data_IF_361123052879
#
_entry.id   IF_361123052879
#
_cell.length_a   1.000
_cell.length_b   1.000
_cell.length_c   1.000
_cell.angle_alpha   90.00
_cell.angle_beta   90.00
_cell.angle_gamma   90.00
#
_symmetry.space_group_name_H-M   'P 1'
#
loop_
_entity.id
_entity.type
_entity.pdbx_description
1 polymer ?
#
# COMPACT_ATOMS: atom_id res chain seq x y z
N UNK A 1 -47.06 6.79 4.78
CA UNK A 1 -45.68 6.61 5.99
C UNK A 1 -44.48 6.18 4.70
N UNK A 2 -44.89 6.10 3.39
CA UNK A 2 -43.59 6.40 2.68
C UNK A 2 -42.73 7.05 2.08
N UNK A 3 -43.52 8.24 2.13
CA UNK A 3 -42.65 9.50 1.65
C UNK A 3 -41.52 10.16 2.68
N UNK A 4 -41.89 9.87 3.43
CA UNK A 4 -40.86 10.19 4.91
C UNK A 4 -39.49 9.32 4.59
N UNK A 5 -40.02 8.21 4.71
CA UNK A 5 -39.01 7.16 4.70
C UNK A 5 -37.75 7.45 2.99
N UNK A 6 -38.64 7.96 1.85
CA UNK A 6 -37.90 8.59 0.98
C UNK A 6 -37.08 10.05 0.77
N UNK A 7 -37.71 10.51 1.90
CA UNK A 7 -36.64 12.03 2.39
C UNK A 7 -35.70 11.85 3.18
N UNK A 8 -35.52 11.04 3.55
CA UNK A 8 -34.58 10.24 4.35
C UNK A 8 -33.50 9.90 3.60
N UNK A 9 -33.45 9.51 2.82
CA UNK A 9 -32.93 9.02 1.82
C UNK A 9 -32.21 9.77 0.82
N UNK A 10 -32.47 10.75 0.52
CA UNK A 10 -32.58 11.09 -0.48
C UNK A 10 -31.65 12.20 0.12
N UNK A 11 -31.65 12.57 1.43
CA UNK A 11 -31.01 13.59 2.46
C UNK A 11 -29.33 13.22 2.62
N UNK A 12 -29.74 11.51 3.01
CA UNK A 12 -27.78 10.91 3.03
C UNK A 12 -26.97 10.86 1.40
N UNK A 13 -27.89 11.45 0.19
CA UNK A 13 -26.90 11.38 -0.69
C UNK A 13 -26.15 12.78 -1.13
N UNK A 14 -26.69 13.95 -0.48
CA UNK A 14 -26.43 14.86 -0.52
C UNK A 14 -25.13 15.58 0.67
N UNK A 15 -25.30 14.35 1.66
CA UNK A 15 -24.31 15.25 2.39
C UNK A 15 -22.78 14.18 2.10
N UNK A 16 -22.18 15.64 1.83
CA UNK A 16 -20.82 14.86 1.19
C UNK A 16 -20.15 14.11 2.26
N UNK A 17 -19.46 13.43 1.56
CA UNK A 17 -18.79 12.35 2.85
C UNK A 17 -17.27 13.04 3.52
N UNK A 18 -17.84 13.70 4.46
CA UNK A 18 -16.57 14.65 5.09
C UNK A 18 -15.93 13.66 5.86
N UNK A 19 -14.78 13.47 5.13
CA UNK A 19 -13.45 12.35 6.27
C UNK A 19 -13.08 13.95 6.77
N UNK A 20 -13.26 13.72 8.38
CA UNK A 20 -12.78 14.51 9.35
C UNK A 20 -10.95 14.26 9.17
N UNK A 21 -11.05 15.80 8.79
CA UNK A 21 -9.86 15.68 9.43
C UNK A 21 -8.67 15.24 10.55
N UNK A 22 -8.26 14.48 10.72
CA UNK A 22 -7.69 14.07 12.00
C UNK A 22 -6.40 14.46 11.98
N UNK A 23 -6.54 15.59 12.51
CA UNK A 23 -5.34 16.21 13.54
C UNK A 23 -4.66 15.66 13.66
N UNK A 24 -3.16 15.38 13.07
CA UNK A 24 -1.71 15.28 13.33
C UNK A 24 -2.15 13.77 14.11
N UNK A 25 -2.80 12.63 14.04
CA UNK A 25 -2.18 11.53 14.47
C UNK A 25 -1.35 11.01 13.96
N UNK A 26 0.38 11.50 14.43
CA UNK A 26 1.61 11.22 13.90
C UNK A 26 2.03 9.52 14.25
N UNK A 27 1.21 9.14 12.47
CA UNK A 27 1.61 7.80 12.78
C UNK A 27 2.84 7.35 13.20
N UNK A 28 2.72 6.43 13.76
CA UNK A 28 4.09 5.89 14.62
C UNK A 28 4.49 4.73 13.47
N UNK A 29 5.52 5.15 12.44
CA UNK A 29 6.22 4.42 11.50
C UNK A 29 6.71 3.35 11.91
N UNK A 30 6.10 2.26 11.68
CA UNK A 30 7.04 1.09 11.59
C UNK A 30 7.59 0.77 10.27
N UNK A 31 9.38 -0.38 10.51
CA UNK A 31 9.88 -0.66 9.40
C UNK A 31 10.07 -1.77 9.55
N UNK A 32 9.49 -2.79 8.61
CA UNK A 32 10.44 -4.13 8.50
C UNK A 32 11.37 -4.68 7.08
N UNK A 33 12.11 -5.42 6.90
CA UNK A 33 13.32 -5.76 6.35
C UNK A 33 12.88 -7.27 6.32
N UNK A 34 13.64 -8.03 5.01
CA UNK A 34 13.92 -9.05 4.18
C UNK A 34 12.79 -9.90 4.89
N UNK A 35 13.03 -10.91 6.06
CA UNK A 35 11.51 -12.15 5.92
C UNK A 35 11.11 -11.48 7.17
N UNK A 36 10.70 -10.27 7.49
CA UNK A 36 9.28 -9.99 8.10
C UNK A 36 8.09 -9.23 7.50
N UNK A 37 9.34 -8.58 6.38
CA UNK A 37 8.64 -7.86 5.35
C UNK A 37 7.87 -8.88 4.61
N UNK A 38 8.64 -10.09 4.06
CA UNK A 38 8.05 -11.18 3.05
C UNK A 38 7.23 -11.82 3.50
N UNK A 39 6.83 -12.36 5.03
CA UNK A 39 6.07 -12.71 5.90
C UNK A 39 4.48 -11.76 5.54
N UNK A 40 4.92 -10.50 6.07
CA UNK A 40 3.94 -9.51 5.53
C UNK A 40 3.00 -9.03 4.07
N UNK A 41 3.96 -9.74 3.10
CA UNK A 41 3.72 -9.51 2.24
C UNK A 41 2.17 -11.07 1.86
N UNK A 42 2.80 -11.83 2.22
CA UNK A 42 2.05 -13.52 2.46
C UNK A 42 1.34 -13.37 3.40
N UNK A 43 0.75 -12.53 4.28
CA UNK A 43 -0.41 -12.62 5.61
C UNK A 43 -0.98 -11.38 5.16
N UNK A 44 -0.64 -10.35 4.37
CA UNK A 44 -1.47 -9.33 4.36
C UNK A 44 -2.25 -9.29 3.17
N UNK A 45 -3.36 -8.20 2.73
CA UNK A 45 -4.26 -8.03 1.92
C UNK A 45 -3.61 -7.49 1.48
N UNK A 46 -3.38 -7.50 0.15
CA UNK A 46 -2.91 -6.31 -1.02
C UNK A 46 -3.96 -5.74 -1.68
N UNK A 47 -3.79 -4.14 -1.20
CA UNK A 47 -4.76 -3.28 -1.68
C UNK A 47 -4.61 -2.70 -2.87
N UNK A 48 -3.30 -2.14 -3.28
CA UNK A 48 -2.80 -1.58 -4.81
C UNK A 48 -1.70 -2.48 -4.96
N UNK A 49 -1.04 -2.04 -5.92
CA UNK A 49 0.28 -2.59 -6.76
C UNK A 49 0.73 -2.01 -7.79
N UNK A 50 1.86 -0.45 -7.68
CA UNK A 50 2.29 0.00 -8.81
C UNK A 50 3.49 -0.67 -9.75
N UNK A 51 3.72 -0.68 -10.29
CA UNK A 51 4.86 -1.57 -11.39
C UNK A 51 5.56 -0.12 -11.85
N UNK A 52 7.21 -0.10 -11.63
CA UNK A 52 8.26 0.38 -12.08
C UNK A 52 8.87 -0.31 -12.46
N UNK A 53 9.63 0.09 -13.50
CA UNK A 53 10.66 -0.41 -14.82
C UNK A 53 11.64 0.56 -14.78
N UNK A 54 13.07 0.81 -14.21
CA UNK A 54 13.65 1.52 -14.73
C UNK A 54 15.00 0.76 -16.06
N UNK A 55 15.08 1.51 -16.94
CA UNK A 55 15.71 1.19 -17.97
C UNK A 55 17.33 0.28 -17.95
N UNK A 56 18.00 0.04 -18.60
CA UNK A 56 19.04 -1.03 -18.59
C UNK A 56 20.72 0.15 -17.69
N UNK A 57 20.85 -0.62 -17.08
CA UNK A 57 22.28 0.44 -16.61
C UNK A 57 23.19 0.13 -17.61
N UNK A 58 24.44 0.80 -17.65
CA UNK A 58 26.04 0.81 -18.42
C UNK A 58 26.61 -0.51 -18.14
N UNK A 59 25.70 -1.64 -16.79
CA UNK A 59 25.98 -2.75 -16.97
C UNK A 59 25.19 -3.92 -16.94
N UNK A 60 24.43 -3.65 -17.65
CA UNK A 60 23.18 -4.35 -18.36
C UNK A 60 21.85 -4.87 -17.63
N UNK A 61 22.23 -4.61 -16.41
CA UNK A 61 21.24 -4.36 -15.55
C UNK A 61 19.86 -3.88 -15.05
N UNK A 62 18.72 -4.24 -14.81
CA UNK A 62 17.65 -3.54 -15.03
C UNK A 62 17.10 -3.84 -13.44
N UNK A 63 16.46 -2.66 -12.84
CA UNK A 63 15.81 -2.60 -11.68
C UNK A 63 14.43 -2.70 -12.04
N UNK A 64 13.75 -3.20 -11.21
CA UNK A 64 12.20 -3.79 -11.39
C UNK A 64 11.61 -3.21 -9.96
N UNK A 65 11.17 -2.26 -9.40
CA UNK A 65 10.25 -1.99 -8.18
C UNK A 65 9.23 -1.95 -8.14
N UNK A 66 8.69 -2.91 -7.57
CA UNK A 66 6.73 -3.05 -7.35
C UNK A 66 6.56 -2.14 -6.05
N UNK A 67 5.38 -1.08 -5.84
CA UNK A 67 4.89 -0.66 -4.52
C UNK A 67 3.72 -1.66 -4.46
N UNK A 68 3.86 -1.86 -2.76
CA UNK A 68 2.58 -2.91 -2.54
C UNK A 68 1.66 -2.18 -1.38
N UNK A 69 0.44 -1.55 -1.85
CA UNK A 69 -0.36 -1.20 -0.46
C UNK A 69 -0.77 -2.38 0.00
N UNK A 70 -0.19 -3.06 1.31
CA UNK A 70 -1.62 -3.92 2.30
C UNK A 70 -1.93 -3.23 3.54
N UNK A 71 -3.08 -3.75 3.74
CA UNK A 71 -3.70 -3.81 4.82
C UNK A 71 -3.47 -4.90 5.44
N UNK A 72 -2.62 -5.17 6.94
CA UNK A 72 -2.57 -6.28 7.90
C UNK A 72 -3.13 -5.75 9.52
N UNK A 73 -3.94 -5.88 10.17
CA UNK A 73 -4.48 -5.66 11.11
C UNK A 73 -5.65 -4.22 11.12
N UNK A 74 -4.87 -3.69 11.99
CA UNK A 74 -5.55 -1.77 11.91
C UNK A 74 -4.07 -1.09 11.55
N UNK A 75 -3.51 -1.90 10.63
CA UNK A 75 -2.25 -1.06 10.12
C UNK A 75 -2.24 -0.89 8.25
N UNK A 76 -1.73 0.27 7.71
CA UNK A 76 -1.77 0.26 6.56
C UNK A 76 -0.37 0.04 6.22
N UNK A 77 0.43 -0.64 5.17
CA UNK A 77 1.53 -1.41 5.24
C UNK A 77 1.79 -0.52 3.15
N UNK A 78 3.20 -0.39 3.52
CA UNK A 78 3.97 0.43 1.98
C UNK A 78 4.96 -0.26 1.99
N UNK A 79 4.98 -1.45 1.07
CA UNK A 79 6.19 -2.18 0.67
C UNK A 79 6.49 -1.94 -0.59
N UNK A 80 7.80 -1.58 -0.61
CA UNK A 80 8.88 -1.44 -1.66
C UNK A 80 9.56 -2.56 -1.97
N UNK A 81 9.26 -3.57 -3.16
CA UNK A 81 10.19 -4.81 -3.94
C UNK A 81 10.99 -4.41 -4.97
N UNK A 82 12.24 -4.08 -4.62
CA UNK A 82 13.31 -4.31 -5.72
C UNK A 82 13.85 -4.99 -6.18
N UNK A 83 13.65 -5.72 -7.10
CA UNK A 83 14.80 -7.17 -8.46
C UNK A 83 15.30 -6.45 -9.43
N UNK A 84 16.84 -6.43 -8.56
CA UNK A 84 17.86 -6.62 -9.94
C UNK A 84 17.80 -7.85 -10.39
N UNK A 85 17.68 -7.20 -12.22
CA UNK A 85 17.66 -8.61 -13.15
C UNK A 85 19.10 -8.56 -13.90
N UNK A 86 20.27 -9.24 -14.09
CA UNK A 86 20.84 -9.34 -14.99
C UNK A 86 20.85 -10.28 -16.01
N UNK A 87 20.67 -9.88 -17.03
CA UNK A 87 20.44 -11.35 -18.78
C UNK A 87 19.15 -12.04 -18.38
N UNK A 88 18.34 -11.59 -17.50
CA UNK A 88 16.68 -12.37 -17.68
C UNK A 88 16.84 -13.09 -16.34
N UNK A 89 18.20 -12.94 -15.49
CA UNK A 89 18.58 -13.83 -14.05
C UNK A 89 18.53 -12.99 -13.18
N UNK A 90 17.06 -13.28 -12.34
CA UNK A 90 17.35 -12.86 -10.32
C UNK A 90 18.55 -12.49 -9.96
N UNK A 91 19.41 -11.27 -9.87
CA UNK A 91 20.30 -11.54 -8.63
C UNK A 91 20.29 -11.08 -7.35
N UNK A 92 19.26 -10.12 -6.90
CA UNK A 92 18.93 -10.25 -5.84
C UNK A 92 17.52 -9.68 -5.42
N UNK A 93 16.94 -9.31 -4.81
CA UNK A 93 15.49 -9.12 -3.86
C UNK A 93 15.64 -8.38 -2.76
N UNK A 94 15.41 -7.44 -2.95
CA UNK A 94 14.57 -6.27 -1.49
C UNK A 94 13.51 -6.08 -1.15
N UNK A 95 13.38 -6.34 0.26
CA UNK A 95 11.67 -5.56 0.32
C UNK A 95 11.96 -5.55 1.95
N UNK A 96 11.25 -3.97 2.01
CA UNK A 96 11.19 -3.20 2.70
C UNK A 96 9.85 -2.84 2.92
N UNK A 97 9.14 -2.86 4.22
CA UNK A 97 7.59 -2.45 4.33
C UNK A 97 7.60 -1.05 5.49
N UNK A 98 6.96 -0.41 5.20
CA UNK A 98 6.76 1.20 6.48
C UNK A 98 5.35 0.88 6.58
N UNK A 99 5.27 0.46 7.74
CA UNK A 99 3.72 0.93 8.22
C UNK A 99 2.91 1.99 8.97
N UNK A 100 1.72 2.52 8.73
CA UNK A 100 1.19 3.46 9.74
C UNK A 100 0.01 2.60 10.23
N UNK A 101 -0.60 2.85 11.91
CA UNK A 101 -1.42 2.27 12.21
C UNK A 101 -2.62 3.31 12.04
N UNK A 102 -3.77 3.19 11.49
CA UNK A 102 -4.95 4.20 11.64
C UNK A 102 -5.96 3.68 12.93
N UNK A 103 -5.99 4.04 13.97
CA UNK A 103 -6.63 4.54 15.17
C UNK A 103 -8.05 5.14 14.79
#
# INVERSE_FOLDING_TARGET
MLIKAMTILLLLIFLPATAQSSSERQCRLKTLEGIDAQEMMVKGVIMHTEFQKDPKDSAGQNEITFIHTLRADWTIWICIQSLLVHEGNPRSLELVCTGCDYD
#
